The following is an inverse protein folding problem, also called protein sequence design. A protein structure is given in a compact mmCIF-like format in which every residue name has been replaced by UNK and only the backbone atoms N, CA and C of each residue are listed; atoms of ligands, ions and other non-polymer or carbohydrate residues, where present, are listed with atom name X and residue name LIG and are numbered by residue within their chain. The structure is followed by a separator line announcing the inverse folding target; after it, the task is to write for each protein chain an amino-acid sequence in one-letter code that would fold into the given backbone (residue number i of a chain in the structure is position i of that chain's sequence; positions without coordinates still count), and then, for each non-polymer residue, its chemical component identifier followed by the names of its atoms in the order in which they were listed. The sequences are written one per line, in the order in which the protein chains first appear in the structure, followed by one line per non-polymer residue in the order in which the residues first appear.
data_IF_349693322907
#
_entry.id   IF_349693322907
#
_cell.length_a   1.000
_cell.length_b   1.000
_cell.length_c   1.000
_cell.angle_alpha   90.00
_cell.angle_beta   90.00
_cell.angle_gamma   90.00
#
_symmetry.space_group_name_H-M   'P 1'
#
loop_
_entity.id
_entity.type
_entity.pdbx_description
1 polymer ?
#
# COMPACT_ATOMS: atom_id res chain seq x y z
N UNK A 1 1.97 -24.01 4.41
CA UNK A 1 3.42 -23.51 5.22
C UNK A 1 3.98 -22.11 4.77
N UNK A 2 4.46 -21.31 6.41
CA UNK A 2 4.39 -20.06 6.07
C UNK A 2 5.84 -20.01 6.08
N UNK A 3 6.61 -19.07 5.33
CA UNK A 3 7.84 -19.13 4.64
C UNK A 3 8.36 -17.99 5.21
N UNK A 4 9.07 -17.94 6.62
CA UNK A 4 9.41 -16.75 7.22
C UNK A 4 10.30 -16.10 6.20
N UNK A 5 11.39 -16.53 5.50
CA UNK A 5 11.97 -15.67 4.62
C UNK A 5 11.31 -14.98 3.62
N UNK A 6 10.28 -15.12 3.27
CA UNK A 6 9.43 -14.38 2.52
C UNK A 6 9.18 -13.68 2.64
N UNK A 7 8.47 -13.46 4.42
CA UNK A 7 7.54 -12.63 4.97
C UNK A 7 9.10 -11.68 5.29
N UNK A 8 10.42 -11.86 5.91
CA UNK A 8 10.88 -10.77 5.94
C UNK A 8 11.74 -10.06 4.49
N UNK A 9 11.84 -11.03 3.62
CA UNK A 9 11.18 -9.93 1.95
C UNK A 9 10.69 -9.29 2.04
N UNK A 10 9.18 -9.23 2.43
CA UNK A 10 8.20 -8.37 2.71
C UNK A 10 8.27 -7.01 2.97
N UNK A 11 9.11 -7.50 4.10
CA UNK A 11 9.75 -6.33 5.06
C UNK A 11 10.49 -5.30 4.94
N UNK A 12 11.61 -6.19 4.03
CA UNK A 12 13.13 -5.44 3.89
C UNK A 12 11.89 -4.43 1.87
N UNK A 13 11.37 -4.85 1.84
CA UNK A 13 10.48 -4.38 0.33
C UNK A 13 9.82 -3.35 0.84
N UNK A 14 8.74 -3.27 1.79
CA UNK A 14 8.07 -2.67 2.23
C UNK A 14 9.25 -0.88 3.25
N UNK A 15 10.25 -1.51 3.83
CA UNK A 15 11.35 -0.40 4.29
C UNK A 15 11.85 0.81 3.12
N UNK A 16 12.41 -0.17 2.08
CA UNK A 16 12.56 0.08 0.61
C UNK A 16 11.75 1.23 -0.26
N UNK A 17 10.41 1.06 -0.17
CA UNK A 17 9.14 1.83 -0.29
C UNK A 17 8.92 3.11 0.38
N UNK A 18 9.22 3.04 1.98
CA UNK A 18 9.32 3.92 2.94
C UNK A 18 9.98 4.86 2.60
N UNK A 19 11.45 4.15 2.73
CA UNK A 19 12.55 5.35 2.22
C UNK A 19 12.86 6.39 1.08
N UNK A 20 11.88 6.03 0.06
CA UNK A 20 11.56 6.78 -1.22
C UNK A 20 10.53 7.35 -1.21
N UNK A 21 9.46 7.24 -0.55
CA UNK A 21 8.51 8.31 -0.17
C UNK A 21 8.78 9.48 0.65
N UNK A 22 9.25 8.93 2.07
CA UNK A 22 9.86 9.61 2.87
C UNK A 22 11.10 10.56 2.41
N UNK A 23 12.33 10.36 1.61
CA UNK A 23 13.07 11.01 0.94
C UNK A 23 12.47 12.70 -0.03
N UNK A 24 11.31 12.63 -0.07
CA UNK A 24 10.75 13.85 -1.16
C UNK A 24 10.93 15.03 -0.50
N UNK A 25 10.90 15.25 0.94
CA UNK A 25 10.72 16.67 1.07
C UNK A 25 11.97 17.28 1.60
N UNK A 26 12.88 16.42 1.62
CA UNK A 26 14.49 16.72 1.54
C UNK A 26 15.22 17.38 0.77
N UNK A 27 15.18 18.80 0.54
CA UNK A 27 15.74 19.40 -0.89
C UNK A 27 17.18 19.48 -0.92
N UNK A 28 17.56 19.19 0.21
CA UNK A 28 19.21 19.66 0.40
C UNK A 28 20.63 18.59 0.31
N UNK A 29 19.94 17.54 0.22
CA UNK A 29 21.29 16.27 -0.13
C UNK A 29 21.18 15.64 -1.95
N UNK A 30 21.69 16.35 -2.88
CA UNK A 30 21.18 16.21 -4.45
C UNK A 30 22.14 14.44 -4.42
N UNK A 31 22.86 13.73 -4.30
CA UNK A 31 23.46 12.83 -4.22
C UNK A 31 23.00 11.35 -3.66
N UNK A 32 22.44 11.94 -1.86
CA UNK A 32 21.98 10.70 -1.23
C UNK A 32 20.71 10.37 -1.63
N UNK A 33 19.79 11.31 -2.23
CA UNK A 33 18.42 11.54 -2.56
C UNK A 33 17.89 10.26 -3.89
N UNK A 34 19.21 10.51 -5.00
CA UNK A 34 19.35 10.28 -5.61
C UNK A 34 19.29 8.58 -6.16
N UNK A 35 20.58 8.55 -5.08
CA UNK A 35 20.59 6.65 -5.19
C UNK A 35 19.58 6.20 -4.17
N UNK A 36 18.92 6.55 -2.62
CA UNK A 36 18.25 6.23 -2.21
C UNK A 36 16.48 6.19 -3.41
N UNK A 37 16.06 6.91 -3.84
CA UNK A 37 15.15 6.96 -5.29
C UNK A 37 15.80 5.87 -5.79
N UNK A 38 16.41 5.88 -6.63
CA UNK A 38 16.86 4.68 -7.54
C UNK A 38 16.65 3.55 -7.15
N UNK A 39 17.23 3.09 -5.71
CA UNK A 39 16.54 1.87 -5.40
C UNK A 39 16.16 1.28 -4.44
N UNK A 40 15.39 2.30 -3.81
CA UNK A 40 14.20 2.06 -3.25
C UNK A 40 13.01 2.09 -3.88
N UNK A 41 12.93 2.35 -4.94
CA UNK A 41 11.86 2.16 -6.44
C UNK A 41 11.73 0.87 -6.71
N UNK A 42 13.01 -0.09 -6.47
CA UNK A 42 13.10 -1.53 -6.56
C UNK A 42 12.45 -1.97 -5.18
N UNK A 43 12.27 -1.44 -4.35
CA UNK A 43 11.31 -1.89 -3.23
C UNK A 43 10.01 -2.57 -3.92
N UNK A 44 8.93 -1.89 -4.70
CA UNK A 44 8.07 -2.13 -4.77
C UNK A 44 7.80 -3.71 -6.29
N UNK A 45 8.79 -3.39 -6.95
CA UNK A 45 9.05 -4.51 -7.86
C UNK A 45 9.58 -6.12 -6.93
N UNK A 46 10.50 -6.14 -5.99
CA UNK A 46 10.47 -6.90 -4.61
C UNK A 46 9.18 -7.22 -4.22
N UNK A 47 8.20 -6.68 -3.97
CA UNK A 47 7.18 -7.01 -3.02
C UNK A 47 6.14 -7.41 -3.77
N UNK A 48 6.17 -6.94 -5.03
CA UNK A 48 5.61 -7.79 -6.42
C UNK A 48 5.69 -9.10 -6.02
N UNK A 49 7.01 -9.93 -6.34
CA UNK A 49 7.94 -10.60 -6.73
C UNK A 49 7.76 -11.50 -5.60
N UNK A 50 7.95 -11.37 -4.83
CA UNK A 50 7.88 -11.73 -3.11
C UNK A 50 6.44 -12.50 -3.33
N UNK A 51 5.62 -11.51 -3.46
CA UNK A 51 4.15 -11.77 -3.55
C UNK A 51 3.78 -12.54 -4.26
N UNK A 52 4.24 -12.89 -5.58
CA UNK A 52 3.70 -13.71 -6.80
C UNK A 52 4.24 -15.20 -6.33
N UNK A 53 5.31 -15.02 -5.99
CA UNK A 53 6.30 -16.03 -5.07
C UNK A 53 5.33 -16.77 -4.20
N UNK A 54 4.93 -15.86 -3.28
CA UNK A 54 4.01 -16.89 -2.11
C UNK A 54 2.87 -17.03 -2.55
N UNK A 55 2.18 -16.53 -3.82
CA UNK A 55 1.22 -17.16 -3.88
C UNK A 55 1.32 -18.47 -4.98
N UNK A 56 2.38 -18.52 -6.25
CA UNK A 56 2.37 -19.37 -6.84
C UNK A 56 2.66 -20.67 -5.68
N UNK A 57 3.61 -20.61 -4.65
CA UNK A 57 3.37 -21.56 -3.57
C UNK A 57 2.14 -22.32 -2.95
N UNK A 58 1.54 -21.14 -2.72
CA UNK A 58 0.02 -21.82 -2.28
C UNK A 58 -0.74 -22.22 -3.26
N UNK A 59 -1.03 -21.65 -4.29
CA UNK A 59 -1.64 -22.38 -5.05
C UNK A 59 -1.08 -23.84 -5.44
N UNK A 60 0.09 -23.95 -5.90
CA UNK A 60 0.59 -25.45 -5.95
C UNK A 60 0.49 -26.66 -4.96
N UNK A 61 0.81 -26.23 -3.86
CA UNK A 61 -0.07 -27.19 -2.34
C UNK A 61 -1.34 -27.15 -2.61
N UNK A 62 -2.47 -26.26 -3.01
CA UNK A 62 -3.72 -26.34 -2.85
C UNK A 62 -4.12 -27.40 -4.79
N UNK A 63 -3.24 -27.83 -5.05
CA UNK A 63 -3.60 -28.71 -6.41
C UNK A 63 -5.17 -28.74 -6.74
N UNK A 64 -5.63 -29.41 -5.60
CA UNK A 64 -6.71 -30.38 -5.82
C UNK A 64 -8.13 -30.17 -5.52
N UNK A 65 -8.28 -28.56 -4.73
CA UNK A 65 -8.89 -27.51 -4.72
C UNK A 65 -10.05 -27.31 -6.43
N UNK A 66 -11.59 -27.44 -6.04
CA UNK A 66 -12.62 -26.78 -7.05
C UNK A 66 -12.04 -24.97 -7.00
N UNK A 67 -12.03 -24.46 -8.20
CA UNK A 67 -12.32 -23.06 -7.94
C UNK A 67 -11.60 -22.28 -6.99
N UNK A 68 -10.06 -22.44 -7.46
CA UNK A 68 -9.19 -21.92 -6.56
C UNK A 68 -9.33 -20.22 -7.00
N UNK A 69 -9.01 -20.08 -8.42
CA UNK A 69 -9.05 -18.76 -8.41
C UNK A 69 -10.56 -17.53 -8.03
N UNK A 70 -11.61 -18.42 -7.74
CA UNK A 70 -12.51 -17.37 -7.42
C UNK A 70 -12.63 -17.24 -6.22
N UNK A 71 -12.13 -18.20 -5.28
CA UNK A 71 -12.44 -18.86 -3.65
C UNK A 71 -11.38 -17.86 -2.98
N UNK A 72 -10.23 -17.33 -3.84
CA UNK A 72 -8.57 -16.74 -3.96
C UNK A 72 -9.41 -14.92 -3.75
N UNK A 73 -10.18 -14.47 -5.16
CA UNK A 73 -9.82 -13.55 -5.24
C UNK A 73 -11.61 -13.16 -4.47
N UNK A 74 -12.07 -13.49 -4.23
CA UNK A 74 -13.84 -13.28 -2.96
C UNK A 74 -12.41 -13.01 -2.00
N UNK A 75 -11.77 -13.91 -1.22
CA UNK A 75 -11.37 -13.55 0.04
C UNK A 75 -10.58 -11.99 -0.14
N UNK A 76 -9.94 -12.17 -1.08
CA UNK A 76 -9.14 -10.68 -1.62
C UNK A 76 -9.96 -9.72 -1.17
N UNK A 77 -10.97 -9.80 -2.45
CA UNK A 77 -12.23 -8.39 -2.58
C UNK A 77 -12.73 -8.54 -0.51
N UNK A 78 -13.09 -9.16 0.45
CA UNK A 78 -13.57 -8.77 1.79
C UNK A 78 -12.61 -8.47 2.01
N UNK A 79 -11.34 -8.11 2.14
CA UNK A 79 -10.09 -7.87 2.89
C UNK A 79 -9.87 -6.43 2.32
N UNK A 80 -9.79 -6.09 1.04
CA UNK A 80 -9.37 -4.90 0.41
C UNK A 80 -10.42 -3.76 0.23
N UNK A 81 -11.88 -4.09 0.05
CA UNK A 81 -13.26 -3.34 -0.23
C UNK A 81 -13.43 -3.04 1.36
N UNK A 82 -13.74 -3.45 1.93
CA UNK A 82 -13.63 -2.63 3.43
C UNK A 82 -12.78 -1.24 4.23
N UNK A 83 -11.48 -1.33 3.85
CA UNK A 83 -11.06 -0.35 4.01
C UNK A 83 -10.83 0.27 2.53
N UNK A 84 -10.97 0.27 1.58
CA UNK A 84 -11.40 1.32 0.57
C UNK A 84 -12.55 2.19 0.74
N UNK A 85 -13.78 1.84 0.92
CA UNK A 85 -14.44 2.13 1.11
C UNK A 85 -14.72 3.09 2.36
N UNK A 86 -14.41 2.79 3.72
CA UNK A 86 -13.84 3.36 4.59
C UNK A 86 -13.36 4.37 4.70
N UNK A 87 -12.15 4.09 4.07
CA UNK A 87 -10.99 5.30 3.18
C UNK A 87 -12.05 6.90 2.48
N UNK A 88 -12.82 6.56 1.85
CA UNK A 88 -13.94 6.84 0.72
C UNK A 88 -14.46 8.23 1.97
N UNK A 89 -15.55 7.24 3.18
CA UNK A 89 -16.17 7.37 3.41
C UNK A 89 -15.55 9.11 4.66
N UNK A 90 -14.14 8.51 5.10
CA UNK A 90 -13.35 9.41 6.15
C UNK A 90 -13.19 10.86 5.25
N UNK A 91 -12.06 10.33 3.98
CA UNK A 91 -12.35 11.93 3.21
C UNK A 91 -13.32 12.76 2.57
N UNK A 92 -14.22 12.15 2.35
CA UNK A 92 -15.71 12.80 2.31
C UNK A 92 -16.13 13.19 3.17
N UNK A 93 -15.96 13.07 4.88
CA UNK A 93 -16.20 13.58 6.52
C UNK A 93 -15.33 14.76 6.48
N UNK A 94 -13.86 14.18 6.20
CA UNK A 94 -12.52 15.22 6.56
C UNK A 94 -13.19 17.15 5.34
N UNK A 95 -13.53 16.53 4.21
CA UNK A 95 -13.60 17.63 2.93
C UNK A 95 -14.97 18.13 3.52
N UNK A 96 -15.79 17.13 3.70
CA UNK A 96 -17.23 18.23 3.97
C UNK A 96 -16.86 18.86 5.53
N UNK A 97 -16.42 18.54 6.26
CA UNK A 97 -15.96 19.25 7.70
C UNK A 97 -14.78 20.39 7.24
N UNK A 98 -13.91 20.29 6.56
CA UNK A 98 -13.26 21.63 6.26
C UNK A 98 -13.67 22.24 5.37
N UNK A 99 -14.85 22.29 4.47
CA UNK A 99 -15.39 22.80 3.71
C UNK A 99 -16.86 24.00 4.16
N UNK A 100 -17.03 23.60 5.44
CA UNK A 100 -18.29 24.19 6.38
C UNK A 100 -17.27 25.02 7.39
N UNK A 101 -16.07 24.31 7.72
CA UNK A 101 -15.21 25.50 8.59
C UNK A 101 -14.56 26.79 7.52
N UNK A 102 -14.26 26.41 6.58
CA UNK A 102 -13.79 27.63 5.11
C UNK A 102 -15.33 28.26 5.43
N UNK A 103 -16.38 27.87 5.11
CA UNK A 103 -17.50 28.66 4.91
C UNK A 103 -17.67 29.41 6.18
N UNK A 104 -17.78 29.01 7.40
CA UNK A 104 -18.30 29.52 8.40
C UNK A 104 -17.09 30.78 8.91
N UNK A 105 -15.62 30.75 8.44
CA UNK A 105 -15.25 31.72 9.01
C UNK A 105 -15.60 32.49 7.69
N UNK A 106 -15.16 32.68 6.85
CA UNK A 106 -16.08 33.74 5.74
C UNK A 106 -17.09 34.40 5.79
N UNK A 107 -17.81 33.80 6.48
CA UNK A 107 -19.41 34.54 6.70
C UNK A 107 -19.36 35.65 8.31
N UNK A 108 -17.99 35.01 9.34
CA UNK A 108 -17.94 35.95 9.99
C UNK A 108 -16.89 37.04 9.91
N UNK A 109 -16.48 37.25 8.74
CA UNK A 109 -15.99 37.78 8.67
C UNK A 109 -16.04 39.27 7.29
N UNK A 110 -17.26 39.01 6.95
CA UNK A 110 -18.11 40.59 6.53
C UNK A 110 -18.44 40.56 7.76
#
# INVERSE_FOLDING_TARGET
MKLQYVDSMRGIAILMVILVHSSHPITDIKTFDWLIASYGQMGVQLFFVASAFTLCLSADYRKYECNKIRNYAIRRYFRIAPLYYFGIIVYLVLDSLNNYFYTSNFILSE
#
